data_IF_842189463640
#
_entry.id   IF_842189463640
#
_cell.length_a   1.000
_cell.length_b   1.000
_cell.length_c   1.000
_cell.angle_alpha   90.00
_cell.angle_beta   90.00
_cell.angle_gamma   90.00
#
_symmetry.space_group_name_H-M   'P 1'
#
loop_
_entity.id
_entity.type
_entity.pdbx_description
1 polymer ?
#
# COMPACT_ATOMS: atom_id res chain seq x y z
N UNK A 1 -26.03 -17.32 30.43
CA UNK A 1 -25.34 -17.99 29.29
C UNK A 1 -25.65 -17.25 28.03
N UNK A 2 -24.78 -15.99 27.58
CA UNK A 2 -25.34 -15.12 26.50
C UNK A 2 -24.07 -15.63 25.64
N UNK A 3 -24.49 -15.91 24.29
CA UNK A 3 -23.44 -16.48 23.40
C UNK A 3 -23.28 -14.96 22.60
N UNK A 4 -21.94 -14.75 22.15
CA UNK A 4 -21.55 -13.62 21.74
C UNK A 4 -21.72 -13.96 20.26
N UNK A 5 -22.21 -13.02 19.35
CA UNK A 5 -22.87 -13.41 18.07
C UNK A 5 -21.52 -14.13 17.20
N UNK A 6 -20.80 -14.83 16.49
CA UNK A 6 -19.96 -15.21 15.99
C UNK A 6 -20.24 -14.30 14.51
N UNK A 7 -19.38 -13.55 14.47
CA UNK A 7 -19.28 -12.82 13.29
C UNK A 7 -18.92 -13.71 11.98
N UNK A 8 -20.19 -13.67 11.15
CA UNK A 8 -19.99 -14.49 9.39
C UNK A 8 -18.27 -14.20 9.01
N UNK A 9 -18.03 -15.04 8.84
CA UNK A 9 -16.75 -14.69 7.50
C UNK A 9 -17.08 -13.82 6.34
N UNK A 10 -16.35 -13.04 6.16
CA UNK A 10 -16.95 -12.33 5.42
C UNK A 10 -16.39 -12.92 3.94
N UNK A 11 -17.44 -13.03 2.87
CA UNK A 11 -17.17 -13.82 1.78
C UNK A 11 -16.13 -13.03 1.15
N UNK A 12 -16.29 -14.40 0.19
CA UNK A 12 -14.63 -13.82 -0.17
C UNK A 12 -14.87 -13.08 -1.68
N UNK A 13 -14.21 -11.96 -2.09
CA UNK A 13 -14.61 -11.00 -3.03
C UNK A 13 -14.40 -12.30 -4.29
N UNK A 14 -15.06 -11.71 -5.30
CA UNK A 14 -15.62 -12.47 -6.92
C UNK A 14 -14.05 -12.33 -7.39
N UNK A 15 -13.89 -13.47 -8.45
CA UNK A 15 -12.20 -13.64 -8.99
C UNK A 15 -12.57 -12.59 -9.76
N UNK A 16 -12.93 -11.66 -10.11
CA UNK A 16 -12.84 -10.54 -11.11
C UNK A 16 -13.06 -9.37 -9.95
N UNK A 17 -12.52 -9.05 -8.93
CA UNK A 17 -12.64 -8.11 -7.34
C UNK A 17 -11.13 -7.23 -8.31
N UNK A 18 -11.23 -5.99 -8.59
CA UNK A 18 -10.52 -5.08 -8.49
C UNK A 18 -9.18 -5.32 -7.23
N UNK A 19 -7.79 -4.99 -7.30
CA UNK A 19 -7.25 -4.86 -6.82
C UNK A 19 -7.29 -4.04 -5.45
N UNK A 20 -6.74 -4.25 -4.58
CA UNK A 20 -7.04 -3.36 -3.19
C UNK A 20 -5.59 -2.88 -3.07
N UNK A 21 -5.15 -1.72 -3.13
CA UNK A 21 -3.63 -1.07 -3.34
C UNK A 21 -3.56 -0.16 -2.01
N UNK A 22 -2.45 -0.41 -1.71
CA UNK A 22 -1.93 0.73 -0.40
C UNK A 22 -1.10 1.57 -0.67
N UNK A 23 -1.62 2.46 -0.69
CA UNK A 23 0.02 3.73 -1.12
C UNK A 23 -0.10 4.48 0.58
N UNK A 24 1.17 5.37 0.35
CA UNK A 24 1.19 6.11 1.28
C UNK A 24 3.06 6.05 1.89
N UNK A 25 3.76 6.88 2.37
CA UNK A 25 4.76 7.24 3.04
C UNK A 25 5.38 6.01 3.16
N UNK A 26 6.77 5.82 3.46
CA UNK A 26 7.61 5.18 4.38
C UNK A 26 7.58 5.30 5.80
N UNK A 27 6.95 4.02 6.58
CA UNK A 27 6.67 3.98 7.79
C UNK A 27 5.37 3.61 8.18
N UNK A 28 4.24 4.00 6.84
CA UNK A 28 2.58 4.17 7.33
C UNK A 28 2.49 2.49 7.47
N UNK A 29 3.23 1.93 7.58
CA UNK A 29 2.62 0.19 8.11
C UNK A 29 2.18 -0.55 6.67
N UNK A 30 1.98 0.00 5.25
CA UNK A 30 1.82 -0.56 3.95
C UNK A 30 1.87 -2.11 4.46
N UNK A 31 3.09 -2.44 4.04
CA UNK A 31 3.40 -4.08 4.56
C UNK A 31 2.89 -4.99 5.58
N UNK A 32 2.11 -4.28 6.58
CA UNK A 32 1.86 -5.48 7.39
C UNK A 32 0.45 -5.03 7.94
N UNK A 33 0.32 -4.00 6.79
CA UNK A 33 -1.49 -3.90 6.96
C UNK A 33 -1.85 -4.74 5.91
N UNK A 34 -0.85 -4.52 4.90
CA UNK A 34 -1.52 -5.50 3.75
C UNK A 34 -1.31 -7.19 3.94
N UNK A 35 -0.41 -7.60 4.55
CA UNK A 35 -0.52 -8.82 5.03
C UNK A 35 -1.58 -9.17 6.14
N UNK A 36 -1.58 -8.72 7.02
CA UNK A 36 -3.19 -8.56 7.18
C UNK A 36 -4.30 -8.74 6.95
N UNK A 37 -4.44 -7.43 6.33
CA UNK A 37 -5.35 -7.48 5.53
C UNK A 37 -5.73 -8.58 4.03
N UNK A 38 -5.11 -9.46 3.57
CA UNK A 38 -5.10 -9.94 2.77
C UNK A 38 -5.31 -11.14 3.01
N UNK A 39 -5.14 -11.73 4.69
CA UNK A 39 -5.69 -13.12 5.01
C UNK A 39 -7.25 -12.64 5.79
N UNK A 40 -7.47 -11.38 6.41
CA UNK A 40 -9.35 -10.86 6.01
C UNK A 40 -9.67 -11.27 5.22
N UNK A 41 -9.33 -11.04 4.06
CA UNK A 41 -9.97 -11.10 2.83
C UNK A 41 -9.91 -12.46 1.87
N UNK A 42 -9.02 -13.46 2.47
CA UNK A 42 -8.23 -14.65 1.91
C UNK A 42 -8.05 -14.45 0.36
N UNK A 43 -7.24 -13.31 0.04
CA UNK A 43 -6.54 -12.67 -0.97
C UNK A 43 -5.16 -13.10 -0.78
N UNK A 44 -4.27 -12.77 -2.14
CA UNK A 44 -2.91 -12.92 -2.02
C UNK A 44 -2.26 -11.67 -1.64
N UNK A 45 -1.15 -11.40 -1.26
CA UNK A 45 -0.43 -10.68 -0.77
C UNK A 45 0.50 -10.27 -1.85
N UNK A 46 0.49 -8.79 -2.11
CA UNK A 46 1.96 -8.31 -2.78
C UNK A 46 2.81 -7.48 -2.53
N UNK A 47 3.81 -7.34 -2.23
CA UNK A 47 4.59 -6.19 -1.55
C UNK A 47 5.64 -5.78 -2.61
N UNK A 48 5.30 -4.68 -3.68
CA UNK A 48 6.11 -4.66 -4.90
C UNK A 48 8.02 -4.28 -4.42
N UNK A 49 7.88 -3.45 -3.26
CA UNK A 49 9.32 -3.37 -3.08
C UNK A 49 10.20 -4.96 -2.74
N UNK A 50 9.36 -5.67 -1.99
CA UNK A 50 9.97 -7.17 -1.91
C UNK A 50 10.35 -7.87 -3.10
N UNK A 51 9.17 -7.70 -4.07
CA UNK A 51 9.30 -8.60 -4.92
C UNK A 51 10.72 -7.96 -6.23
N UNK A 52 10.92 -6.28 -5.81
CA UNK A 52 11.71 -6.02 -6.87
C UNK A 52 13.07 -6.13 -5.89
N UNK A 53 13.16 -6.11 -5.03
CA UNK A 53 14.58 -6.75 -4.26
C UNK A 53 14.87 -7.94 -4.56
N UNK A 54 14.18 -9.23 -4.73
CA UNK A 54 13.95 -10.49 -4.99
C UNK A 54 14.22 -10.90 -6.14
N UNK A 55 14.23 -10.17 -7.08
CA UNK A 55 14.07 -10.11 -8.26
C UNK A 55 15.23 -9.41 -8.89
N UNK A 56 15.87 -8.52 -8.40
CA UNK A 56 16.78 -7.31 -9.12
C UNK A 56 18.17 -7.15 -8.05
N UNK A 57 17.66 -7.52 -6.83
CA UNK A 57 18.52 -6.96 -5.93
C UNK A 57 18.39 -5.71 -4.90
N UNK A 58 19.36 -5.52 -3.85
CA UNK A 58 18.93 -4.25 -3.00
C UNK A 58 18.74 -3.50 -3.58
N UNK A 59 17.92 -2.30 -3.25
CA UNK A 59 18.14 -0.97 -4.00
C UNK A 59 19.06 0.05 -4.34
N UNK A 60 19.75 -0.22 -3.02
CA UNK A 60 20.98 0.73 -2.91
C UNK A 60 22.08 -0.10 -4.12
N UNK A 61 22.10 -1.06 -4.16
CA UNK A 61 22.99 -1.54 -5.63
C UNK A 61 22.38 -1.13 -6.82
N UNK A 62 21.06 -1.21 -7.08
CA UNK A 62 20.38 -0.82 -8.44
C UNK A 62 20.85 0.74 -8.63
N UNK A 63 20.50 1.12 -7.96
CA UNK A 63 20.60 2.90 -7.68
C UNK A 63 22.17 3.33 -8.40
N UNK A 64 23.33 2.42 -7.43
CA UNK A 64 24.62 2.87 -7.46
C UNK A 64 24.71 2.46 -8.73
N UNK A 65 24.80 1.22 -9.49
CA UNK A 65 25.22 0.63 -10.34
C UNK A 65 24.21 0.95 -11.95
N UNK A 66 23.21 1.55 -11.54
CA UNK A 66 22.30 1.90 -12.81
C UNK A 66 21.27 3.07 -12.58
N UNK A 67 21.39 3.69 -11.32
CA UNK A 67 20.72 4.92 -11.22
C UNK A 67 19.36 5.09 -11.27
N UNK A 68 18.63 5.85 -10.71
CA UNK A 68 17.11 5.95 -9.83
C UNK A 68 16.07 5.68 -11.32
N UNK A 69 16.42 6.33 -12.71
CA UNK A 69 15.70 6.06 -13.72
C UNK A 69 15.27 4.10 -13.89
N UNK A 70 16.22 3.84 -13.51
CA UNK A 70 15.97 2.03 -14.11
C UNK A 70 15.13 1.52 -12.84
N UNK A 71 15.44 2.24 -11.70
CA UNK A 71 14.77 1.61 -10.55
C UNK A 71 13.44 2.12 -10.64
N UNK A 72 13.12 3.06 -11.16
CA UNK A 72 11.30 3.21 -11.49
C UNK A 72 11.21 2.63 -12.53
N UNK A 73 11.82 2.42 -13.80
CA UNK A 73 11.37 1.27 -15.23
C UNK A 73 10.94 -0.22 -13.81
N UNK A 74 11.93 -0.96 -13.01
CA UNK A 74 11.63 -1.99 -12.57
C UNK A 74 10.41 -1.90 -11.33
N UNK A 75 10.48 -0.69 -10.94
CA UNK A 75 9.49 -1.17 -9.75
C UNK A 75 7.85 -0.70 -10.66
N UNK A 76 7.98 0.11 -11.62
CA UNK A 76 6.79 0.19 -12.27
C UNK A 76 6.01 -1.60 -13.47
N UNK A 77 7.10 -1.95 -13.80
CA UNK A 77 7.02 -3.42 -14.48
C UNK A 77 6.18 -4.25 -13.37
N UNK A 78 7.32 -4.22 -11.81
CA UNK A 78 6.15 -5.25 -10.79
C UNK A 78 5.05 -4.75 -10.42
N UNK A 79 4.82 -3.61 -11.00
CA UNK A 79 3.33 -3.26 -10.21
C UNK A 79 2.27 -3.52 -11.09
N UNK A 80 2.85 -3.01 -12.33
CA UNK A 80 2.15 -3.08 -13.49
C UNK A 80 1.54 -4.91 -13.95
N UNK A 81 2.58 -5.98 -13.73
CA UNK A 81 2.35 -7.24 -13.03
C UNK A 81 1.51 -7.49 -11.99
N UNK A 82 1.65 -6.57 -10.74
CA UNK A 82 0.53 -7.44 -9.52
C UNK A 82 -0.79 -6.35 -9.55
N UNK A 83 -0.92 -5.69 -10.10
CA UNK A 83 -2.17 -4.92 -10.36
C UNK A 83 -3.29 -5.62 -11.50
N UNK A 84 -2.67 -6.87 -12.02
CA UNK A 84 -3.40 -7.61 -13.53
C UNK A 84 -4.38 -8.65 -12.48
N UNK A 85 -4.08 -9.07 -11.06
CA UNK A 85 -5.29 -10.06 -10.74
C UNK A 85 -5.54 -9.76 -9.26
N UNK A 86 -7.04 -10.13 -8.66
CA UNK A 86 -7.42 -9.56 -7.66
C UNK A 86 -5.99 -9.90 -6.61
N UNK A 87 -6.36 -9.15 -5.67
CA UNK A 87 -5.22 -9.14 -4.27
C UNK A 87 -5.38 -7.95 -3.40
N UNK A 88 -4.33 -8.30 -2.71
CA UNK A 88 -4.29 -6.88 -1.95
C UNK A 88 -2.63 -6.62 -2.01
N UNK A 89 -2.09 -5.15 -2.94
CA UNK A 89 -0.69 -4.91 -3.20
C UNK A 89 -0.28 -3.61 -2.16
N UNK A 90 1.14 -4.03 -1.52
CA UNK A 90 1.90 -2.66 -1.17
C UNK A 90 2.47 -2.06 -2.16
N UNK A 91 2.36 -0.94 -2.52
CA UNK A 91 3.07 -0.52 -3.47
C UNK A 91 4.48 0.58 -2.50
N UNK A 92 5.50 0.32 -3.05
CA UNK A 92 6.71 1.27 -3.10
C UNK A 92 5.76 2.65 -2.73
N UNK A 93 6.71 3.83 -1.94
CA UNK A 93 6.34 4.98 -1.28
C UNK A 93 6.86 5.89 -2.82
N UNK A 94 7.41 5.58 -3.83
CA UNK A 94 7.80 6.41 -4.80
C UNK A 94 7.30 6.05 -6.02
N UNK A 95 6.47 4.41 -5.67
CA UNK A 95 5.46 3.91 -7.13
C UNK A 95 4.62 4.81 -7.86
N UNK A 96 3.94 5.36 -7.38
CA UNK A 96 2.99 6.49 -7.67
C UNK A 96 3.41 7.94 -8.56
N UNK A 97 4.83 7.97 -8.33
CA UNK A 97 5.41 8.78 -9.25
C UNK A 97 5.73 8.51 -10.81
N UNK A 98 5.24 7.51 -11.22
CA UNK A 98 5.39 6.93 -12.10
C UNK A 98 4.21 7.46 -13.18
N UNK A 99 3.72 7.82 -14.40
CA UNK A 99 2.68 8.22 -14.91
C UNK A 99 1.60 7.26 -15.10
N UNK A 100 1.81 5.75 -15.80
CA UNK A 100 1.01 5.05 -16.02
C UNK A 100 0.92 3.83 -14.72
N UNK A 101 1.89 3.75 -13.45
CA UNK A 101 1.10 3.36 -12.50
C UNK A 101 -0.30 3.91 -12.19
N UNK A 102 -0.05 5.26 -12.03
CA UNK A 102 -1.45 6.42 -11.52
C UNK A 102 -2.60 5.77 -12.81
N UNK A 103 -2.23 5.91 -14.11
CA UNK A 103 -3.51 5.41 -14.36
C UNK A 103 -3.77 3.83 -14.19
N UNK A 104 -3.05 2.80 -13.92
CA UNK A 104 -3.55 1.68 -13.65
C UNK A 104 -4.20 1.83 -12.44
N UNK A 105 -4.05 2.49 -11.78
CA UNK A 105 -4.39 3.00 -10.34
C UNK A 105 -6.00 2.96 -10.42
N UNK A 106 -6.16 3.88 -11.28
CA UNK A 106 -8.61 4.35 -11.57
C UNK A 106 -8.85 3.02 -11.85
N UNK A 107 -8.09 2.01 -11.77
CA UNK A 107 -8.87 0.45 -12.03
C UNK A 107 -8.91 -0.59 -10.86
N UNK A 108 -8.26 0.32 -9.51
CA UNK A 108 -7.91 -0.66 -8.16
C UNK A 108 -8.81 0.30 -7.03
N UNK A 109 -8.84 -0.19 -6.29
CA UNK A 109 -9.06 -0.01 -4.75
C UNK A 109 -8.16 1.16 -4.04
N UNK A 110 -8.29 1.81 -4.21
CA UNK A 110 -6.99 2.57 -3.84
C UNK A 110 -6.97 3.25 -1.90
N UNK A 111 -5.78 2.65 -1.32
CA UNK A 111 -6.24 3.17 0.35
C UNK A 111 -5.10 3.43 0.70
N UNK A 112 -5.22 4.95 0.76
CA UNK A 112 -4.17 5.96 1.31
C UNK A 112 -3.91 5.63 3.12
N UNK A 113 -2.87 5.10 3.18
CA UNK A 113 -1.98 5.02 5.07
C UNK A 113 -1.10 6.50 4.87
N UNK A 114 -1.43 7.13 5.71
CA UNK A 114 -0.99 8.07 6.49
C UNK A 114 -0.15 8.04 7.34
N UNK A 115 0.65 8.67 8.55
CA UNK A 115 1.57 8.19 9.50
C UNK A 115 1.95 10.13 9.63
N UNK A 116 2.31 10.21 11.23
CA UNK A 116 2.51 11.21 11.22
C UNK A 116 4.02 11.15 11.48
N UNK A 117 4.77 12.09 11.53
CA UNK A 117 6.94 12.14 11.39
C UNK A 117 7.18 11.45 13.46
N UNK A 118 6.48 11.58 13.79
CA UNK A 118 6.92 11.17 15.53
C UNK A 118 6.82 9.56 15.17
N UNK A 119 5.40 9.34 14.78
CA UNK A 119 4.99 8.21 15.19
C UNK A 119 5.93 7.03 13.94
N UNK A 120 6.47 7.62 12.85
CA UNK A 120 7.42 7.17 12.03
C UNK A 120 8.88 6.83 12.93
N UNK A 121 9.11 8.32 13.40
CA UNK A 121 10.52 8.27 13.96
C UNK A 121 10.44 6.86 15.29
N UNK A 122 9.74 6.93 15.94
CA UNK A 122 9.79 5.68 17.23
C UNK A 122 9.73 4.29 16.56
N UNK A 123 8.92 4.15 15.23
CA UNK A 123 8.73 2.82 14.71
C UNK A 123 10.34 2.36 13.96
N UNK A 124 11.08 3.26 13.60
CA UNK A 124 12.33 3.28 12.99
C UNK A 124 13.20 3.65 13.81
N UNK A 125 13.25 4.11 14.88
CA UNK A 125 14.39 4.11 16.70
C UNK A 125 14.80 2.35 16.49
N UNK A 126 15.30 1.80 15.78
CA UNK A 126 15.80 0.26 16.18
C UNK A 126 16.22 -0.38 14.76
N UNK A 127 15.69 -0.04 13.51
CA UNK A 127 15.40 -0.40 12.52
C UNK A 127 17.03 0.08 11.51
N UNK A 128 17.39 -0.61 10.98
CA UNK A 128 18.14 -0.63 10.25
C UNK A 128 18.05 -0.14 8.41
N UNK A 129 17.25 0.89 8.32
CA UNK A 129 16.76 1.48 7.10
C UNK A 129 17.64 2.52 6.93
N UNK A 130 18.22 2.18 5.38
CA UNK A 130 19.49 2.93 4.79
C UNK A 130 18.51 4.58 4.44
N UNK A 131 17.34 4.59 4.03
CA UNK A 131 16.80 5.80 3.91
C UNK A 131 17.12 7.31 5.00
N UNK A 132 17.21 6.62 6.40
CA UNK A 132 17.51 7.90 7.29
C UNK A 132 19.21 7.68 7.11
N UNK A 133 19.58 7.18 6.59
CA UNK A 133 21.46 7.61 6.92
C UNK A 133 21.25 9.00 5.93
N UNK A 134 20.49 9.49 5.25
CA UNK A 134 21.01 10.63 4.13
C UNK A 134 19.61 11.11 4.20
N UNK A 135 20.61 12.11 5.54
CA UNK A 135 19.20 13.21 5.89
C UNK A 135 18.28 12.96 7.04
N UNK A 136 18.31 12.05 7.44
CA UNK A 136 17.27 11.66 8.64
C UNK A 136 15.74 12.08 8.45
N UNK A 137 15.31 12.18 9.54
CA UNK A 137 13.75 12.48 9.41
C UNK A 137 13.54 13.90 8.98
N UNK A 138 14.27 15.04 8.63
CA UNK A 138 14.18 16.35 8.03
C UNK A 138 13.67 15.63 6.08
N UNK A 139 14.61 14.77 5.94
CA UNK A 139 14.36 14.35 4.42
C UNK A 139 13.16 13.38 4.38
N UNK A 140 12.97 12.59 5.04
CA UNK A 140 11.28 12.21 5.33
C UNK A 140 10.38 12.95 5.09
N UNK A 141 10.02 14.22 6.13
CA UNK A 141 9.22 15.46 6.13
C UNK A 141 9.07 15.57 4.49
N UNK A 142 10.15 16.47 4.44
CA UNK A 142 10.30 16.38 3.04
C UNK A 142 9.68 16.10 1.64
N UNK A 143 10.25 14.89 1.39
CA UNK A 143 9.44 14.18 0.32
C UNK A 143 7.94 13.22 1.08
N UNK A 144 7.60 13.22 2.25
CA UNK A 144 6.22 12.98 2.51
C UNK A 144 5.39 14.09 2.16
N UNK A 145 5.76 15.28 2.19
CA UNK A 145 5.04 16.79 2.20
C UNK A 145 4.76 16.52 1.04
N UNK A 146 5.95 16.60 -0.17
CA UNK A 146 5.78 17.08 -1.44
C UNK A 146 4.90 15.93 -2.07
N UNK A 147 5.24 14.49 -1.50
CA UNK A 147 3.89 13.55 -2.39
C UNK A 147 2.79 13.64 -1.87
N UNK A 148 2.28 14.36 -0.37
CA UNK A 148 1.26 14.05 -0.25
C UNK A 148 -0.16 14.81 -0.70
N UNK A 149 -0.04 15.36 -2.03
CA UNK A 149 -1.34 16.02 -2.71
C UNK A 149 -1.22 15.13 -3.67
N UNK A 150 -0.20 13.81 -3.92
CA UNK A 150 -0.82 13.02 -4.89
C UNK A 150 -1.37 11.60 -4.61
N UNK A 151 -0.22 11.70 -3.60
CA UNK A 151 -1.39 10.26 -2.77
C UNK A 151 -2.69 10.85 -2.46
N UNK A 152 -2.89 11.56 -2.21
CA UNK A 152 -4.41 12.31 -1.98
C UNK A 152 -5.17 12.40 -3.55
N UNK A 153 -4.60 12.24 -4.47
CA UNK A 153 -5.28 12.58 -5.47
C UNK A 153 -6.00 11.12 -6.11
N UNK A 154 -5.21 10.08 -5.81
CA UNK A 154 -4.93 8.74 -5.95
C UNK A 154 -6.17 8.14 -4.97
N UNK A 155 -6.21 8.59 -3.75
CA UNK A 155 -7.28 7.84 -3.12
C UNK A 155 -8.41 7.63 -2.97
N UNK A 156 -8.80 6.74 -2.82
CA UNK A 156 -10.41 6.30 -2.47
C UNK A 156 -11.17 6.71 -1.00
N UNK A 157 -9.99 6.15 0.04
CA UNK A 157 -9.99 6.75 1.12
C UNK A 157 -8.77 6.54 1.54
N UNK A 158 -8.53 7.87 2.65
CA UNK A 158 -7.29 7.90 3.77
C UNK A 158 -7.30 7.71 4.75
N UNK A 159 -6.64 7.02 5.61
CA UNK A 159 -6.42 5.99 6.92
C UNK A 159 -5.41 6.25 7.63
N UNK A 160 -5.16 7.24 8.73
CA UNK A 160 -3.82 7.73 9.93
C UNK A 160 -3.93 6.05 10.11
N UNK A 161 -2.52 5.83 10.73
CA UNK A 161 -1.72 4.51 10.99
C UNK A 161 -1.15 5.50 12.26
N UNK A 162 -1.01 6.24 12.81
CA UNK A 162 -0.41 6.92 13.34
C UNK A 162 -0.39 5.74 15.45
N UNK A 163 -1.09 5.78 16.01
CA UNK A 163 -1.49 5.42 17.34
C UNK A 163 -2.02 4.57 17.08
N UNK A 164 -2.35 3.72 15.98
CA UNK A 164 -3.49 2.92 16.28
C UNK A 164 -2.47 1.59 15.91
N UNK A 165 -3.47 0.29 16.29
CA UNK A 165 -3.23 -1.52 16.26
C UNK A 165 -3.51 -1.41 14.41
N UNK A 166 -2.45 -2.21 14.00
CA UNK A 166 -2.72 -2.80 12.50
C UNK A 166 -4.42 -3.27 12.27
N UNK A 167 -4.50 -4.19 13.94
CA UNK A 167 -6.22 -4.73 13.65
C UNK A 167 -7.13 -3.64 13.25
N UNK A 168 -6.74 -2.49 14.27
CA UNK A 168 -8.18 -1.58 13.78
C UNK A 168 -7.82 -1.04 12.78
N UNK A 169 -7.07 -0.13 11.71
CA UNK A 169 -6.96 0.06 10.66
C UNK A 169 -7.46 -1.22 9.21
N UNK A 170 -7.11 -2.39 9.69
CA UNK A 170 -7.42 -3.64 8.75
C UNK A 170 -9.24 -3.44 8.67
N UNK A 171 -9.65 -3.72 9.95
CA UNK A 171 -10.94 -3.15 10.40
C UNK A 171 -11.81 -2.39 9.14
N UNK A 172 -11.25 -1.10 9.41
CA UNK A 172 -11.64 0.19 9.18
C UNK A 172 -11.57 0.19 7.64
N UNK A 173 -10.68 -0.23 6.75
CA UNK A 173 -10.14 -0.92 5.45
C UNK A 173 -11.47 -2.28 4.65
N UNK A 174 -11.65 -3.06 6.00
CA UNK A 174 -13.04 -4.21 5.61
C UNK A 174 -14.04 -3.39 5.73
N UNK A 175 -14.09 -2.22 6.05
CA UNK A 175 -15.67 -1.84 6.53
C UNK A 175 -15.87 -0.90 4.84
N UNK A 176 -14.75 -0.20 4.74
CA UNK A 176 -14.87 0.42 3.97
C UNK A 176 -15.42 -0.13 2.42
N UNK A 177 -14.59 -1.14 2.97
CA UNK A 177 -14.74 -1.88 0.94
C UNK A 177 -16.29 -2.86 1.07
N UNK A 178 -16.47 -2.96 1.60
CA UNK A 178 -17.67 -3.58 2.53
C UNK A 178 -18.86 -2.48 1.98
N UNK A 179 -18.67 -1.09 2.42
CA UNK A 179 -19.82 -0.14 1.69
C UNK A 179 -19.65 0.41 0.44
N UNK A 180 -18.55 -0.35 -0.79
CA UNK A 180 -18.50 0.19 -1.57
C UNK A 180 -19.74 -0.63 -2.66
N UNK A 181 -19.93 -0.02 -3.98
CA UNK A 181 -21.41 -0.80 -4.49
C UNK A 181 -20.42 -1.79 -5.43
N UNK A 182 -21.12 -2.90 -5.56
CA UNK A 182 -20.37 -3.53 -6.47
C UNK A 182 -19.91 -2.97 -7.85
N UNK A 183 -18.93 -3.01 -8.84
CA UNK A 183 -19.08 -2.41 -10.11
C UNK A 183 -19.77 -3.59 -11.00
N UNK A 184 -19.55 -4.27 -10.86
CA UNK A 184 -20.92 -5.48 -11.54
C UNK A 184 -22.68 -5.30 -11.63
N UNK A 185 -22.79 -4.90 -10.78
CA UNK A 185 -24.51 -3.49 -10.66
C UNK A 185 -24.98 -2.66 -11.37
N UNK A 186 -23.99 -1.57 -11.76
CA UNK A 186 -24.40 -0.49 -12.54
C UNK A 186 -24.01 -0.61 -14.37
N UNK A 187 -23.87 -1.81 -14.30
CA UNK A 187 -24.16 -1.91 -15.97
C UNK A 187 -25.34 -1.84 -16.44
N UNK A 188 -25.52 -0.54 -17.44
CA UNK A 188 -26.99 -0.66 -17.80
C UNK A 188 -27.52 -1.40 -18.98
N UNK A 189 -28.47 -2.30 -19.00
CA UNK A 189 -28.76 -2.88 -19.96
C UNK A 189 -28.47 -2.18 -21.39
#
# INVERSE_FOLDING_TARGET
>A
MTGAPEGTPARPPAADAAPVVLIGPMGAGKSSIGKKLSRRLCLPFVDTDRVVVRRHGPVAEIFAVHGEPRFRELEHDVVAEALTSPGVVSLGGGAVLHPDTRERLAATTVVLLTVTPEAVEARIAGSARPLLQTGGMAAWRAIADERAPLYRSLADVELDTSDRPVSTVVDDIVVFLAGRPDPLTERPA
#
